data_IF_939646546576
#
_entry.id   IF_939646546576
#
_cell.length_a   1.000
_cell.length_b   1.000
_cell.length_c   1.000
_cell.angle_alpha   90.00
_cell.angle_beta   90.00
_cell.angle_gamma   90.00
#
_symmetry.space_group_name_H-M   'P 1'
#
loop_
_entity.id
_entity.type
_entity.pdbx_description
1 polymer ?
#
# COMPACT_ATOMS: atom_id res chain seq x y z
N UNK A 1 -5.69 -14.09 90.18
CA UNK A 1 -4.21 -13.85 89.80
C UNK A 1 -4.23 -14.47 88.26
N UNK A 2 -3.96 -14.05 87.25
CA UNK A 2 -3.88 -14.28 86.11
C UNK A 2 -4.00 -13.15 84.90
N UNK A 3 -3.19 -12.59 84.57
CA UNK A 3 -3.41 -11.59 83.35
C UNK A 3 -3.11 -12.03 82.40
N UNK A 4 -4.71 -11.54 81.63
CA UNK A 4 -4.61 -12.06 79.76
C UNK A 4 -3.93 -11.36 79.02
N UNK A 5 -3.28 -11.75 78.10
CA UNK A 5 -2.35 -11.24 77.23
C UNK A 5 -3.39 -10.68 75.82
N UNK A 6 -3.08 -9.86 75.03
CA UNK A 6 -3.78 -9.16 73.79
C UNK A 6 -3.04 -9.21 73.04
N UNK A 7 -3.17 -9.91 71.74
CA UNK A 7 -3.13 -10.30 71.03
C UNK A 7 -3.72 -9.22 69.55
N UNK A 8 -2.20 -8.61 69.15
CA UNK A 8 -2.68 -7.22 68.18
C UNK A 8 -2.35 -8.09 66.31
N UNK A 9 -3.27 -7.91 65.76
CA UNK A 9 -3.60 -8.29 64.81
C UNK A 9 -3.09 -7.38 63.85
N UNK A 10 -1.67 -7.66 62.91
CA UNK A 10 -1.07 -7.12 62.05
C UNK A 10 -1.94 -6.98 60.71
N UNK A 11 -2.48 -5.82 59.92
CA UNK A 11 -2.79 -5.67 59.05
C UNK A 11 -2.10 -5.38 58.16
N UNK A 12 -1.67 -6.27 56.86
CA UNK A 12 -1.07 -6.02 56.07
C UNK A 12 -1.53 -6.87 54.69
N UNK A 13 -1.55 -6.02 53.73
CA UNK A 13 -1.38 -6.46 52.72
C UNK A 13 -2.95 -6.44 51.71
N UNK A 14 -3.67 -5.50 51.95
CA UNK A 14 -4.63 -5.72 50.45
C UNK A 14 -4.37 -5.03 49.82
N UNK A 15 -3.24 -4.30 49.48
CA UNK A 15 -3.19 -3.17 48.29
C UNK A 15 -1.93 -4.21 47.05
N UNK A 16 -1.63 -5.27 47.41
CA UNK A 16 -1.08 -6.12 45.89
C UNK A 16 -1.81 -7.14 45.08
N UNK A 17 -2.72 -7.49 45.80
CA UNK A 17 -4.17 -8.24 44.90
C UNK A 17 -5.17 -6.83 44.07
N UNK A 18 -5.09 -5.68 44.29
CA UNK A 18 -6.21 -5.05 43.31
C UNK A 18 -4.68 -3.88 42.67
N UNK A 19 -3.91 -4.16 42.63
CA UNK A 19 -2.75 -3.70 41.53
C UNK A 19 -2.66 -4.44 40.52
N UNK A 20 -2.52 -6.38 41.06
CA UNK A 20 -2.44 -6.98 39.88
C UNK A 20 -3.42 -7.06 39.27
N UNK A 21 -4.57 -6.90 39.63
CA UNK A 21 -5.87 -7.13 38.87
C UNK A 21 -6.14 -6.26 38.04
N UNK A 22 -5.37 -4.31 38.17
CA UNK A 22 -5.44 -3.50 37.25
C UNK A 22 -4.39 -3.42 36.10
N UNK A 23 -3.38 -4.90 36.31
CA UNK A 23 -2.26 -4.59 35.39
C UNK A 23 -3.03 -5.91 34.30
N UNK A 24 -3.96 -6.89 34.70
CA UNK A 24 -4.26 -8.04 34.22
C UNK A 24 -5.68 -7.21 33.59
N UNK A 25 -6.34 -7.04 33.76
CA UNK A 25 -7.48 -6.12 33.26
C UNK A 25 -6.99 -5.46 32.03
N UNK A 26 -5.78 -4.64 31.79
CA UNK A 26 -5.50 -3.60 31.26
C UNK A 26 -4.67 -4.33 29.53
N UNK A 27 -4.32 -6.04 30.08
CA UNK A 27 -3.50 -6.46 29.16
C UNK A 27 -4.50 -7.96 27.92
N UNK A 28 -5.83 -7.13 28.25
CA UNK A 28 -6.64 -7.85 27.96
C UNK A 28 -7.88 -7.11 27.19
N UNK A 29 -6.96 -5.38 26.69
CA UNK A 29 -7.29 -4.84 26.40
C UNK A 29 -6.52 -4.47 24.30
N UNK A 30 -5.48 -5.36 24.58
CA UNK A 30 -4.81 -5.48 23.00
C UNK A 30 -5.70 -6.17 22.32
N UNK A 31 -7.01 -5.73 21.97
CA UNK A 31 -7.79 -6.39 20.81
C UNK A 31 -6.95 -5.76 19.59
N UNK A 32 -6.87 -7.07 18.96
CA UNK A 32 -6.06 -7.43 17.61
C UNK A 32 -6.54 -5.97 16.72
N UNK A 33 -5.24 -5.14 16.31
CA UNK A 33 -5.52 -4.56 15.32
C UNK A 33 -6.37 -5.36 13.98
N UNK A 34 -7.73 -4.44 13.74
CA UNK A 34 -8.73 -4.55 12.96
C UNK A 34 -7.82 -5.05 11.68
N UNK A 35 -7.21 -5.76 10.66
CA UNK A 35 -6.68 -5.68 9.66
C UNK A 35 -7.19 -4.84 9.12
N UNK A 36 -7.04 -4.16 8.03
CA UNK A 36 -7.97 -3.38 7.13
C UNK A 36 -8.93 -4.44 6.12
N UNK A 37 -9.76 -4.07 5.91
CA UNK A 37 -10.45 -5.32 5.03
C UNK A 37 -10.18 -5.94 4.01
N UNK A 38 -9.68 -7.31 4.33
CA UNK A 38 -9.45 -8.65 3.47
C UNK A 38 -10.00 -7.90 2.30
N UNK A 39 -9.59 -7.93 0.84
CA UNK A 39 -9.75 -8.34 -0.09
C UNK A 39 -10.18 -9.61 -0.72
N UNK A 40 -11.63 -9.33 -1.32
CA UNK A 40 -12.20 -10.47 -1.66
C UNK A 40 -11.72 -10.77 -3.34
N UNK A 41 -11.93 -11.86 -3.69
CA UNK A 41 -11.70 -12.46 -5.29
C UNK A 41 -13.10 -11.68 -5.75
N UNK A 42 -12.53 -10.80 -6.90
CA UNK A 42 -13.29 -9.60 -7.86
C UNK A 42 -13.62 -8.48 -7.59
N UNK A 43 -12.93 -8.43 -6.36
CA UNK A 43 -13.26 -7.06 -6.07
C UNK A 43 -12.65 -5.80 -7.02
N UNK A 44 -11.10 -5.72 -7.33
CA UNK A 44 -10.77 -5.70 -8.63
C UNK A 44 -9.98 -6.73 -9.50
N UNK A 45 -9.23 -6.22 -10.39
CA UNK A 45 -9.02 -7.20 -11.62
C UNK A 45 -7.17 -6.57 -12.03
N UNK A 46 -6.62 -7.33 -11.93
CA UNK A 46 -5.09 -6.61 -12.90
C UNK A 46 -4.82 -7.82 -13.75
N UNK A 47 -3.75 -7.69 -14.68
CA UNK A 47 -3.01 -8.71 -15.41
C UNK A 47 -1.88 -8.24 -15.33
N UNK A 48 -0.56 -8.73 -15.51
CA UNK A 48 0.45 -8.53 -15.74
C UNK A 48 0.71 -8.50 -17.54
N UNK A 49 2.20 -8.29 -17.72
CA UNK A 49 2.63 -7.73 -18.98
C UNK A 49 2.35 -9.18 -19.96
N UNK A 50 3.09 -10.09 -19.77
CA UNK A 50 2.76 -11.46 -19.87
C UNK A 50 1.19 -11.81 -20.36
N UNK A 51 -0.04 -11.30 -19.53
CA UNK A 51 -1.20 -12.11 -20.09
C UNK A 51 -1.81 -10.82 -21.21
N UNK A 52 -1.46 -9.36 -20.53
CA UNK A 52 -1.44 -8.39 -21.71
C UNK A 52 -1.29 -8.35 -23.34
N UNK A 53 -0.06 -9.24 -23.27
CA UNK A 53 1.28 -9.08 -24.75
C UNK A 53 0.84 -10.87 -25.23
N UNK A 54 -0.29 -11.68 -24.70
CA UNK A 54 -0.80 -13.02 -25.01
C UNK A 54 -2.16 -12.86 -25.73
N UNK A 55 -2.40 -12.82 -27.07
CA UNK A 55 -3.92 -12.46 -27.24
C UNK A 55 -4.88 -14.01 -27.72
N UNK A 56 -4.15 -15.21 -26.70
CA UNK A 56 -5.24 -15.82 -26.48
C UNK A 56 -5.87 -16.27 -25.13
N UNK A 57 -5.36 -15.06 -23.81
CA UNK A 57 -5.11 -14.97 -22.48
C UNK A 57 -6.30 -13.98 -22.42
N UNK A 58 -7.10 -13.70 -21.18
CA UNK A 58 -8.57 -13.22 -20.80
C UNK A 58 -8.17 -11.80 -21.26
N UNK A 59 -6.93 -11.38 -21.01
CA UNK A 59 -6.66 -9.92 -21.18
C UNK A 59 -5.84 -9.24 -22.24
N UNK A 60 -5.40 -10.26 -23.11
CA UNK A 60 -4.96 -10.03 -24.65
C UNK A 60 -6.08 -9.96 -25.24
N UNK A 61 -6.85 -10.98 -25.23
CA UNK A 61 -8.63 -10.69 -26.07
C UNK A 61 -9.20 -9.44 -25.66
N UNK A 62 -9.06 -8.86 -24.37
CA UNK A 62 -9.63 -8.12 -24.09
C UNK A 62 -9.12 -6.63 -24.75
N UNK A 63 -7.66 -6.60 -25.20
CA UNK A 63 -6.98 -5.48 -25.57
C UNK A 63 -7.46 -5.14 -26.85
N UNK A 64 -7.35 -6.08 -27.50
CA UNK A 64 -7.48 -7.12 -29.55
C UNK A 64 -9.11 -6.68 -29.34
N UNK A 65 -10.14 -6.77 -28.63
CA UNK A 65 -11.47 -6.55 -29.10
C UNK A 65 -11.58 -4.84 -28.49
N UNK A 66 -10.90 -4.12 -27.53
CA UNK A 66 -11.36 -2.98 -27.18
C UNK A 66 -10.28 -1.77 -27.11
N UNK A 67 -9.19 -2.03 -27.68
CA UNK A 67 -7.82 -1.07 -28.12
C UNK A 67 -8.68 0.30 -29.02
N UNK A 68 -9.55 0.17 -30.09
CA UNK A 68 -10.34 1.29 -30.45
C UNK A 68 -10.96 1.83 -29.26
N UNK A 69 -11.77 1.29 -28.18
CA UNK A 69 -12.66 1.89 -27.59
C UNK A 69 -11.83 2.71 -26.67
N UNK A 70 -10.80 2.12 -25.85
CA UNK A 70 -9.80 2.82 -25.12
C UNK A 70 -9.47 4.34 -25.60
N UNK A 71 -8.28 3.82 -27.05
CA UNK A 71 -7.62 4.81 -27.52
C UNK A 71 -8.30 5.70 -29.06
N UNK A 72 -8.80 4.80 -29.41
CA UNK A 72 -9.14 5.02 -31.26
C UNK A 72 -10.22 5.94 -31.28
N UNK A 73 -11.24 6.14 -30.40
CA UNK A 73 -12.25 7.20 -31.27
C UNK A 73 -11.85 9.05 -30.95
N UNK A 74 -11.11 9.60 -30.09
CA UNK A 74 -10.48 10.95 -29.95
C UNK A 74 -9.18 10.70 -30.29
N UNK A 75 -8.31 9.96 -30.89
CA UNK A 75 -7.26 9.77 -31.37
C UNK A 75 -6.08 10.07 -30.04
N UNK A 76 -6.85 9.27 -29.28
CA UNK A 76 -5.71 9.22 -28.12
C UNK A 76 -4.94 7.79 -28.47
N UNK A 77 -3.72 7.80 -28.95
CA UNK A 77 -3.14 7.11 -29.08
C UNK A 77 -2.33 6.62 -27.56
N UNK A 78 -2.08 5.07 -27.12
CA UNK A 78 -1.23 4.40 -26.27
C UNK A 78 -0.05 4.64 -26.32
N UNK A 79 0.54 5.83 -25.26
CA UNK A 79 1.69 6.33 -24.77
C UNK A 79 2.31 6.19 -23.54
N UNK A 80 3.38 5.96 -23.65
CA UNK A 80 4.01 5.20 -21.99
C UNK A 80 5.53 6.41 -21.96
N UNK A 81 5.81 6.87 -20.84
CA UNK A 81 6.70 8.08 -20.87
C UNK A 81 6.30 9.31 -20.43
N UNK A 82 7.01 10.05 -20.80
CA UNK A 82 6.44 11.83 -21.60
C UNK A 82 7.32 12.38 -22.52
N UNK A 83 6.37 13.13 -22.69
CA UNK A 83 6.68 13.96 -24.00
C UNK A 83 7.33 15.23 -23.46
N UNK A 84 7.21 15.91 -22.49
CA UNK A 84 7.87 17.40 -21.75
C UNK A 84 8.23 17.17 -20.43
N UNK A 85 9.29 16.82 -19.98
CA UNK A 85 10.34 16.68 -20.33
C UNK A 85 10.69 15.18 -20.48
N UNK A 86 11.48 14.59 -21.17
CA UNK A 86 12.15 12.99 -21.25
C UNK A 86 11.27 12.33 -22.89
N UNK A 87 11.66 11.13 -22.90
CA UNK A 87 11.25 10.65 -24.41
C UNK A 87 9.96 9.59 -23.46
N UNK A 88 9.64 8.78 -25.00
CA UNK A 88 8.44 8.61 -24.80
C UNK A 88 8.31 7.28 -25.71
N UNK A 89 7.35 6.65 -25.51
CA UNK A 89 7.10 4.91 -26.38
C UNK A 89 5.33 5.20 -26.82
N UNK A 90 5.17 5.52 -27.97
CA UNK A 90 3.62 5.01 -28.60
C UNK A 90 3.22 4.54 -29.34
N UNK A 91 2.39 3.41 -29.51
CA UNK A 91 1.70 3.13 -30.19
C UNK A 91 0.69 3.14 -30.84
N UNK A 92 -0.34 3.03 -32.02
CA UNK A 92 -0.91 3.35 -33.17
C UNK A 92 -2.21 2.51 -32.68
N UNK A 93 -2.03 1.37 -32.98
CA UNK A 93 -2.69 0.33 -32.41
C UNK A 93 -2.79 -1.11 -31.85
N UNK A 94 -3.02 -2.00 -31.01
CA UNK A 94 -3.27 -3.18 -30.70
C UNK A 94 -1.87 -3.95 -31.12
N UNK A 95 -1.38 -4.11 -32.51
CA UNK A 95 -1.00 -5.10 -32.91
C UNK A 95 0.38 -4.94 -32.57
N UNK A 96 0.74 -3.62 -33.13
CA UNK A 96 2.18 -2.85 -32.44
C UNK A 96 2.23 -3.23 -30.63
N UNK A 97 1.44 -2.64 -30.26
CA UNK A 97 1.36 -2.94 -28.56
C UNK A 97 1.46 -4.29 -28.19
N UNK A 98 0.79 -5.03 -28.69
CA UNK A 98 1.29 -6.72 -28.31
C UNK A 98 2.26 -6.94 -28.63
N UNK A 99 3.20 -6.53 -29.82
CA UNK A 99 4.61 -6.95 -29.94
C UNK A 99 5.83 -6.57 -29.68
N UNK A 100 5.51 -5.66 -28.71
CA UNK A 100 6.22 -5.10 -27.60
C UNK A 100 6.37 -5.53 -26.33
N UNK A 101 5.10 -6.06 -25.97
CA UNK A 101 4.99 -6.52 -24.88
C UNK A 101 4.19 -8.01 -24.71
N UNK A 102 5.07 -9.30 -23.42
CA UNK A 102 6.18 -9.13 -22.90
C UNK A 102 7.50 -8.21 -23.17
N UNK A 103 7.97 -7.01 -22.33
CA UNK A 103 9.25 -6.99 -22.97
C UNK A 103 10.11 -7.40 -22.01
N UNK A 104 11.43 -7.51 -22.81
CA UNK A 104 12.43 -7.84 -22.06
C UNK A 104 13.98 -7.34 -22.19
N UNK A 105 14.85 -8.12 -20.64
CA UNK A 105 16.15 -6.88 -20.98
C UNK A 105 16.05 -6.16 -19.72
N UNK A 106 17.20 -5.93 -19.26
CA UNK A 106 17.53 -5.05 -17.80
C UNK A 106 16.50 -3.89 -18.32
N UNK A 107 15.81 -3.40 -16.87
CA UNK A 107 15.58 -2.17 -16.46
C UNK A 107 15.93 -1.24 -16.74
N UNK A 108 15.52 0.38 -16.84
CA UNK A 108 15.96 1.44 -17.21
C UNK A 108 14.86 2.41 -18.01
N UNK A 109 15.60 3.94 -18.01
CA UNK A 109 14.79 4.45 -18.96
C UNK A 109 14.74 4.73 -20.13
N UNK A 110 13.79 4.91 -21.17
CA UNK A 110 13.62 5.13 -22.40
C UNK A 110 15.41 6.36 -22.55
N UNK A 111 15.76 5.86 -23.88
CA UNK A 111 17.03 7.08 -24.67
C UNK A 111 16.60 7.70 -25.97
N UNK A 112 15.27 7.42 -26.05
CA UNK A 112 14.61 8.12 -27.61
C UNK A 112 13.08 8.16 -27.31
N UNK A 113 12.68 9.02 -28.02
CA UNK A 113 11.31 9.04 -28.45
C UNK A 113 11.14 8.20 -30.09
N UNK A 114 10.53 6.89 -28.98
CA UNK A 114 9.77 5.54 -29.92
C UNK A 114 8.37 5.68 -30.96
N UNK A 115 8.44 5.07 -31.66
CA UNK A 115 6.86 5.04 -32.39
C UNK A 115 6.78 3.48 -33.17
N UNK A 116 5.74 2.94 -32.48
CA UNK A 116 5.88 1.58 -32.51
C UNK A 116 7.27 0.56 -32.43
N UNK A 117 7.51 0.92 -31.23
CA UNK A 117 8.56 -0.08 -31.31
C UNK A 117 8.45 -1.75 -30.49
N UNK A 118 9.37 -2.01 -31.10
CA UNK A 118 9.08 -3.64 -30.89
C UNK A 118 9.90 -4.38 -29.42
N UNK A 119 10.99 -2.76 -29.25
CA UNK A 119 11.96 -3.46 -27.93
C UNK A 119 12.51 -1.68 -27.47
N UNK A 120 13.11 -1.33 -26.41
CA UNK A 120 13.35 -0.64 -26.00
C UNK A 120 14.24 -0.69 -25.32
N UNK A 121 15.54 0.79 -24.57
CA UNK A 121 15.97 0.64 -23.95
C UNK A 121 15.69 -0.01 -22.49
N UNK A 122 14.67 0.68 -22.35
CA UNK A 122 13.96 0.63 -20.85
C UNK A 122 13.65 -0.77 -20.39
N UNK A 123 13.63 -1.83 -21.69
CA UNK A 123 13.74 -3.09 -21.42
C UNK A 123 12.43 -3.69 -20.33
N UNK A 124 12.39 -4.89 -19.30
CA UNK A 124 11.19 -5.15 -18.87
C UNK A 124 10.52 -4.24 -18.01
N UNK A 125 10.85 -2.83 -17.69
CA UNK A 125 10.62 -1.84 -16.78
C UNK A 125 9.38 -1.40 -17.90
N UNK A 126 9.57 -0.96 -18.98
CA UNK A 126 9.01 -0.55 -20.07
C UNK A 126 7.52 -1.43 -20.31
N UNK A 127 7.62 -2.77 -20.34
CA UNK A 127 6.91 -3.47 -20.57
C UNK A 127 5.79 -3.66 -19.10
N UNK A 128 6.18 -3.61 -18.09
CA UNK A 128 5.61 -3.18 -16.52
C UNK A 128 4.73 -1.44 -16.52
N UNK A 129 5.31 -0.75 -17.35
CA UNK A 129 4.86 0.32 -17.44
C UNK A 129 3.50 0.65 -18.36
N UNK A 130 3.64 0.22 -19.09
CA UNK A 130 2.82 -0.60 -20.10
C UNK A 130 1.25 -1.58 -20.04
N UNK A 131 1.32 -2.54 -18.91
CA UNK A 131 0.79 -3.41 -18.54
C UNK A 131 -0.08 -2.68 -17.14
N UNK A 132 0.35 -1.94 -16.30
CA UNK A 132 0.03 -1.03 -15.68
C UNK A 132 -0.99 0.12 -16.35
N UNK A 133 -0.39 0.54 -17.46
CA UNK A 133 -1.57 1.63 -17.93
C UNK A 133 -2.35 0.65 -18.49
N UNK A 134 -2.25 -0.08 -19.02
CA UNK A 134 -3.23 -1.11 -19.49
C UNK A 134 -4.53 -1.00 -18.19
N UNK A 135 -4.25 -1.71 -17.19
CA UNK A 135 -4.71 -1.83 -15.65
C UNK A 135 -5.60 -1.15 -15.63
N UNK A 136 -5.02 0.36 -15.29
CA UNK A 136 -5.36 1.64 -15.12
C UNK A 136 -6.71 2.49 -16.12
N UNK A 137 -6.37 2.25 -18.27
CA UNK A 137 -6.85 2.59 -18.56
C UNK A 137 -8.44 1.60 -19.06
N UNK A 138 -8.33 0.51 -18.96
CA UNK A 138 -9.60 -1.10 -19.11
C UNK A 138 -10.29 -0.83 -17.64
N UNK A 139 -9.63 -0.06 -16.79
CA UNK A 139 -10.37 -0.32 -15.12
C UNK A 139 -11.45 1.20 -15.52
N UNK A 140 -10.79 2.57 -15.27
CA UNK A 140 -11.33 3.32 -15.97
C UNK A 140 -12.50 3.45 -16.91
N UNK A 141 -11.89 2.85 -18.12
CA UNK A 141 -13.08 2.28 -18.89
C UNK A 141 -14.44 1.41 -18.58
N UNK A 142 -14.39 0.76 -17.46
CA UNK A 142 -15.46 -0.05 -16.51
C UNK A 142 -15.29 -1.20 -17.38
N UNK A 143 -13.71 -1.83 -18.59
CA UNK A 143 -13.62 -3.32 -19.39
C UNK A 143 -13.43 -4.10 -18.19
N UNK A 144 -12.69 -4.11 -17.09
CA UNK A 144 -12.09 -5.19 -16.26
C UNK A 144 -13.31 -5.58 -15.18
N UNK A 145 -13.15 -6.55 -15.13
CA UNK A 145 -14.49 -7.05 -14.07
C UNK A 145 -14.09 -6.66 -12.29
N UNK A 146 -15.12 -6.34 -12.28
CA UNK A 146 -15.38 -5.16 -10.87
C UNK A 146 -16.38 -5.44 -9.79
N UNK A 147 -16.08 -6.58 -8.78
CA UNK A 147 -17.51 -6.31 -8.04
C UNK A 147 -17.31 -5.24 -6.83
N UNK A 148 -16.27 -5.12 -6.52
CA UNK A 148 -16.09 -3.68 -5.51
C UNK A 148 -16.74 -2.03 -6.14
N UNK A 149 -16.98 -2.13 -7.22
CA UNK A 149 -16.86 -0.07 -8.31
C UNK A 149 -15.99 -0.06 -7.74
N UNK A 150 -14.74 -0.23 -7.42
CA UNK A 150 -13.53 0.74 -6.56
C UNK A 150 -12.43 0.79 -8.72
N UNK A 151 -11.98 1.76 -8.50
CA UNK A 151 -11.25 1.64 -9.76
C UNK A 151 -9.46 1.73 -9.04
N UNK A 152 -8.87 0.72 -9.97
CA UNK A 152 -7.62 0.49 -9.45
C UNK A 152 -6.68 1.18 -9.42
N UNK A 153 -6.65 2.48 -10.33
CA UNK A 153 -6.05 4.20 -9.86
C UNK A 153 -6.41 4.74 -8.32
N UNK A 154 -7.53 4.33 -8.09
CA UNK A 154 -8.01 4.97 -6.50
C UNK A 154 -7.44 4.35 -5.34
N UNK A 155 -6.67 2.80 -5.97
CA UNK A 155 -6.55 2.45 -4.61
C UNK A 155 -5.18 3.20 -3.77
N UNK A 156 -4.85 2.82 -2.77
CA UNK A 156 -4.14 3.80 -1.76
C UNK A 156 -2.99 2.64 -1.38
N UNK A 157 -1.42 2.94 -1.70
CA UNK A 157 -0.90 2.40 -1.00
C UNK A 157 0.14 2.95 0.60
N UNK A 158 0.10 1.53 1.00
CA UNK A 158 0.69 1.52 2.32
C UNK A 158 1.15 0.35 3.17
N UNK A 159 1.70 0.61 4.20
CA UNK A 159 2.59 -0.74 4.26
C UNK A 159 4.15 0.01 4.14
N UNK A 160 4.40 0.59 3.30
CA UNK A 160 6.20 0.61 2.99
C UNK A 160 6.80 1.65 3.90
N UNK A 161 7.85 0.83 4.07
CA UNK A 161 9.05 0.94 5.03
C UNK A 161 10.09 1.77 4.87
N UNK A 162 11.25 2.69 5.69
CA UNK A 162 12.58 2.98 4.61
C UNK A 162 12.66 3.47 3.64
N UNK A 163 13.51 3.50 2.71
CA UNK A 163 13.30 4.52 1.45
C UNK A 163 11.62 4.41 0.49
N UNK A 164 11.04 3.42 0.85
CA UNK A 164 9.71 3.29 0.41
C UNK A 164 8.40 4.00 0.70
N UNK A 165 9.17 4.73 2.00
CA UNK A 165 7.88 5.84 3.21
C UNK A 165 7.41 6.39 2.61
N UNK A 166 7.65 6.77 1.74
CA UNK A 166 7.31 7.95 0.44
C UNK A 166 5.81 7.73 0.04
N UNK A 167 5.79 6.64 -0.68
CA UNK A 167 4.97 5.50 -1.30
C UNK A 167 3.59 5.62 -0.61
N UNK A 168 3.53 5.58 1.23
CA UNK A 168 2.43 5.56 2.14
C UNK A 168 1.54 6.93 1.67
N UNK A 169 0.43 6.39 0.88
CA UNK A 169 -1.13 7.38 1.26
C UNK A 169 -1.10 7.74 -0.40
N UNK A 170 0.07 8.14 -1.29
CA UNK A 170 -0.18 7.86 -2.71
C UNK A 170 -1.28 6.63 -3.32
N UNK A 171 -1.84 7.12 -4.45
CA UNK A 171 -2.93 6.58 -5.31
C UNK A 171 -2.21 6.03 -6.03
N UNK A 172 -2.30 4.44 -6.27
CA UNK A 172 -1.95 3.79 -7.71
C UNK A 172 -1.84 4.37 -8.91
N UNK A 173 -2.64 5.51 -9.26
CA UNK A 173 -2.74 7.02 -10.53
C UNK A 173 -1.41 7.77 -10.33
N UNK A 174 -0.83 8.12 -8.72
CA UNK A 174 0.08 8.57 -8.82
C UNK A 174 1.21 8.10 -8.73
N UNK A 175 1.04 6.82 -8.48
CA UNK A 175 2.54 6.05 -8.58
C UNK A 175 2.60 5.72 -10.27
N UNK A 176 2.08 5.48 -10.62
CA UNK A 176 1.86 5.55 -12.34
C UNK A 176 2.43 6.85 -12.91
N UNK A 177 2.32 8.05 -12.24
CA UNK A 177 3.19 9.37 -12.47
C UNK A 177 4.17 9.24 -12.34
N UNK A 178 4.64 8.56 -11.14
CA UNK A 178 6.34 8.55 -10.98
C UNK A 178 6.86 7.76 -11.68
N UNK A 179 5.97 6.39 -12.41
CA UNK A 179 6.52 5.75 -13.09
C UNK A 179 6.76 5.88 -14.82
N UNK A 180 5.80 6.86 -15.19
CA UNK A 180 5.82 7.51 -16.30
C UNK A 180 7.34 8.66 -16.64
N UNK A 181 7.69 9.08 -15.04
CA UNK A 181 8.19 10.32 -15.46
C UNK A 181 9.95 9.45 -14.97
N UNK A 182 10.44 8.31 -14.56
CA UNK A 182 11.07 7.55 -14.65
C UNK A 182 11.20 6.76 -16.08
N UNK A 183 10.34 6.42 -16.36
CA UNK A 183 10.43 5.82 -17.47
C UNK A 183 11.02 7.19 -18.76
N UNK A 184 10.52 8.23 -18.95
CA UNK A 184 10.70 9.52 -19.57
C UNK A 184 12.41 9.70 -19.51
N UNK A 185 13.31 9.12 -18.37
CA UNK A 185 14.34 9.82 -17.88
C UNK A 185 14.67 10.64 -17.05
N UNK A 186 13.64 10.83 -16.17
CA UNK A 186 13.50 11.92 -15.34
C UNK A 186 13.70 11.35 -13.67
N UNK A 187 14.98 12.04 -13.11
CA UNK A 187 14.92 11.38 -11.35
C UNK A 187 13.62 11.36 -10.54
N UNK A 188 13.10 10.44 -10.03
CA UNK A 188 12.63 10.21 -9.15
C UNK A 188 12.68 10.19 -7.85
N UNK A 189 11.90 10.18 -6.72
CA UNK A 189 12.74 9.53 -5.63
C UNK A 189 12.33 8.46 -5.17
N UNK A 190 12.23 7.50 -5.50
CA UNK A 190 12.40 6.13 -5.90
C UNK A 190 13.15 5.70 -7.43
N UNK A 191 13.99 5.30 -6.48
CA UNK A 191 15.25 4.67 -7.98
C UNK A 191 14.89 3.39 -8.51
N UNK A 192 15.39 3.34 -9.61
CA UNK A 192 15.23 2.24 -10.27
C UNK A 192 16.42 0.73 -9.29
N UNK A 193 16.28 -0.43 -8.85
CA UNK A 193 14.74 -1.28 -9.22
C UNK A 193 13.60 -1.24 -8.49
N UNK A 194 13.52 -0.14 -7.58
CA UNK A 194 12.73 -0.73 -6.58
C UNK A 194 11.00 -0.30 -7.33
N UNK A 195 11.06 0.73 -8.33
CA UNK A 195 10.01 1.53 -8.83
C UNK A 195 9.39 0.18 -10.10
N UNK A 196 10.61 -0.63 -10.74
CA UNK A 196 10.08 -1.47 -11.25
C UNK A 196 9.28 -2.57 -11.07
N UNK A 197 10.47 -3.09 -9.86
CA UNK A 197 9.28 -4.39 -8.61
C UNK A 197 7.97 -3.73 -8.48
N UNK A 198 7.82 -2.43 -7.95
CA UNK A 198 6.57 -2.44 -7.81
C UNK A 198 5.25 -2.00 -8.64
N UNK A 199 6.02 -1.89 -9.52
CA UNK A 199 5.24 -1.94 -10.42
C UNK A 199 4.58 -2.90 -11.61
N UNK A 200 5.43 -4.21 -11.57
CA UNK A 200 5.20 -5.59 -11.00
C UNK A 200 4.37 -6.23 -10.15
N UNK A 201 4.73 -5.54 -9.17
CA UNK A 201 3.64 -6.19 -7.83
C UNK A 201 2.24 -5.95 -7.70
N UNK A 202 1.74 -3.92 -8.22
CA UNK A 202 0.43 -4.05 -8.59
C UNK A 202 -0.17 -4.79 -9.93
N UNK A 203 0.30 -4.86 -11.27
CA UNK A 203 0.09 -5.70 -12.34
C UNK A 203 -0.09 -6.76 -12.07
N UNK A 204 0.46 -7.68 -10.91
CA UNK A 204 -0.10 -9.02 -10.24
C UNK A 204 -1.10 -8.85 -8.99
N UNK A 205 -1.26 -8.03 -8.72
CA UNK A 205 -1.96 -7.50 -7.19
C UNK A 205 -3.21 -8.61 -6.94
N UNK A 206 -3.57 -8.30 -8.37
CA UNK A 206 -5.10 -8.66 -8.29
C UNK A 206 -5.81 -9.87 -9.50
N UNK A 207 -4.31 -10.74 -10.21
CA UNK A 207 -4.20 -11.47 -11.00
C UNK A 207 -5.91 -12.52 -11.82
N UNK A 208 -6.02 -11.95 -12.28
CA UNK A 208 -7.11 -12.08 -12.75
C UNK A 208 -8.65 -12.66 -11.66
N UNK A 209 -8.56 -11.44 -11.01
CA UNK A 209 -9.22 -11.01 -9.64
C UNK A 209 -8.85 -11.50 -8.33
N UNK A 210 -8.06 -12.38 -8.49
CA UNK A 210 -7.10 -12.77 -7.20
C UNK A 210 -6.53 -11.92 -6.10
N UNK A 211 -6.78 -11.58 -5.52
CA UNK A 211 -5.95 -11.16 -4.50
C UNK A 211 -4.59 -11.64 -3.92
N UNK A 212 -3.54 -10.94 -4.10
CA UNK A 212 -2.35 -11.74 -3.48
C UNK A 212 -1.75 -10.96 -2.62
N UNK A 213 -0.41 -11.08 -1.65
CA UNK A 213 -0.16 -10.78 -0.58
C UNK A 213 0.32 -8.99 -0.79
N UNK A 214 0.49 -9.25 -1.80
CA UNK A 214 0.63 -7.40 -1.99
C UNK A 214 -0.45 -6.99 -1.99
N UNK A 215 -1.60 -6.91 -2.47
CA UNK A 215 -2.49 -6.45 -2.43
C UNK A 215 -3.28 -6.37 -0.90
N UNK A 216 -3.01 -7.82 -0.27
CA UNK A 216 -3.73 -7.51 1.26
C UNK A 216 -2.62 -7.52 2.07
N UNK A 217 -1.36 -6.84 1.73
CA UNK A 217 -0.34 -5.56 2.58
C UNK A 217 -0.29 -4.63 2.15
N UNK A 218 -0.22 -3.93 1.07
CA UNK A 218 -0.31 -2.97 0.60
C UNK A 218 -0.81 -1.75 0.12
N UNK A 219 -2.08 -2.69 -0.56
CA UNK A 219 -2.89 -1.77 -1.29
C UNK A 219 -4.35 -1.71 -0.40
N UNK A 220 -5.17 -0.09 0.09
CA UNK A 220 -5.87 -0.40 0.59
C UNK A 220 -7.28 0.41 -0.29
N UNK A 221 -8.56 0.50 0.34
CA UNK A 221 -9.39 1.29 -0.71
C UNK A 221 -8.94 2.91 -0.23
N UNK A 222 -10.02 3.89 -0.93
CA UNK A 222 -9.93 5.19 -0.99
C UNK A 222 -10.90 5.11 0.38
N UNK A 223 -9.91 6.02 1.39
CA UNK A 223 -10.77 6.68 2.33
C UNK A 223 -10.80 5.45 3.91
N UNK A 224 -9.85 4.38 2.92
CA UNK A 224 -10.11 3.90 4.87
C UNK A 224 -8.57 4.44 5.07
N UNK A 225 -8.63 4.21 6.31
CA UNK A 225 -7.55 4.74 7.48
C UNK A 225 -7.19 3.14 7.35
N UNK A 226 -5.71 3.34 6.60
CA UNK A 226 -4.76 2.48 7.15
C UNK A 226 -4.61 2.63 8.78
N UNK A 227 -4.56 1.36 9.46
CA UNK A 227 -4.72 1.60 10.84
C UNK A 227 -3.62 1.71 10.97
N UNK A 228 -3.05 3.19 11.32
CA UNK A 228 -1.57 3.35 12.07
C UNK A 228 -1.54 2.59 13.42
N UNK A 229 -0.75 1.57 13.60
CA UNK A 229 -0.73 1.16 14.97
C UNK A 229 -0.30 2.31 15.48
N UNK A 230 -1.82 2.77 16.30
CA UNK A 230 -2.01 3.44 17.52
C UNK A 230 -0.85 3.39 19.00
N UNK A 231 0.52 2.64 18.60
CA UNK A 231 1.22 2.69 19.76
C UNK A 231 1.45 3.70 20.65
N UNK A 232 2.03 5.20 20.09
CA UNK A 232 2.53 6.21 20.49
C UNK A 232 1.16 7.19 21.92
N UNK A 233 -0.06 6.65 21.53
CA UNK A 233 -0.69 7.36 22.12
C UNK A 233 -0.95 6.56 23.34
N UNK A 234 -1.76 5.50 23.34
CA UNK A 234 -1.44 4.38 24.70
C UNK A 234 -0.58 4.44 25.61
N UNK A 235 0.84 4.65 25.22
CA UNK A 235 2.33 4.55 25.96
C UNK A 235 2.17 5.97 26.57
N UNK A 236 1.76 6.72 25.73
CA UNK A 236 1.77 8.20 26.48
C UNK A 236 0.97 8.41 27.51
N UNK A 237 -0.31 7.87 26.77
CA UNK A 237 -1.43 8.21 28.73
C UNK A 237 -0.94 6.81 29.05
N UNK A 238 -0.41 5.85 29.26
CA UNK A 238 0.26 5.27 30.13
C UNK A 238 1.33 5.35 31.30
N UNK A 239 2.35 6.33 30.29
CA UNK A 239 3.46 7.05 31.21
C UNK A 239 2.93 8.47 31.85
N UNK A 240 1.89 9.09 31.24
CA UNK A 240 0.93 9.92 31.80
C UNK A 240 0.56 9.58 33.30
N UNK A 241 -0.39 8.63 33.11
CA UNK A 241 -0.69 7.89 34.58
C UNK A 241 0.12 7.21 35.59
N UNK A 242 1.46 6.84 34.98
CA UNK A 242 2.53 6.94 35.94
C UNK A 242 3.29 7.72 36.41
N UNK A 243 3.00 8.70 35.79
CA UNK A 243 4.14 9.94 36.42
C UNK A 243 3.10 10.74 36.91
N UNK A 244 1.76 10.84 37.29
CA UNK A 244 0.64 11.09 37.61
C UNK A 244 1.04 10.74 39.38
N UNK A 245 0.83 8.91 38.97
CA UNK A 245 0.77 8.49 40.33
C UNK A 245 1.76 8.22 41.02
N UNK A 246 3.08 8.90 40.42
CA UNK A 246 4.73 9.11 41.53
C UNK A 246 4.17 10.53 42.13
N UNK A 247 3.71 11.65 40.85
CA UNK A 247 3.41 13.26 41.64
C UNK A 247 3.07 12.88 43.11
N UNK A 248 1.32 12.20 42.95
CA UNK A 248 0.44 11.81 43.91
C UNK A 248 1.37 11.86 45.87
N UNK A 249 2.19 10.53 45.38
CA UNK A 249 3.05 9.93 46.68
C UNK A 249 3.81 10.40 46.87
N UNK A 250 4.21 11.36 46.35
CA UNK A 250 5.22 12.85 47.12
C UNK A 250 4.66 13.60 47.90
N UNK A 251 3.28 14.34 47.69
CA UNK A 251 3.01 15.03 48.49
C UNK A 251 2.39 14.56 49.47
N UNK A 252 2.10 13.17 49.81
CA UNK A 252 1.36 12.65 50.94
C UNK A 252 2.89 12.42 51.95
N UNK A 253 3.79 12.13 51.67
CA UNK A 253 4.92 12.18 52.44
C UNK A 253 5.72 13.75 53.02
N UNK A 254 5.08 14.66 52.82
CA UNK A 254 5.91 15.87 53.16
C UNK A 254 4.58 16.99 54.30
N UNK A 255 3.97 16.16 55.38
CA UNK A 255 2.93 16.99 56.20
C UNK A 255 4.25 16.97 57.13
N UNK A 256 4.53 17.94 57.76
CA UNK A 256 5.16 17.69 59.12
C UNK A 256 4.18 17.49 60.18
N UNK A 257 4.11 16.43 61.24
CA UNK A 257 3.05 16.93 61.95
C UNK A 257 2.96 18.26 62.93
N UNK A 258 2.21 18.76 63.20
CA UNK A 258 1.96 20.13 63.96
C UNK A 258 2.24 19.51 65.58
N UNK A 259 2.82 20.63 66.18
CA UNK A 259 3.27 19.91 67.94
C UNK A 259 2.21 20.16 68.22
#
# INVERSE_FOLDING_TARGET
MSPVQGTQASGTNALIPRLLLMVFGLSLFFGSAARADSWSAGAVVTYDQVEWGESTTAAGMLLNASYDTVYGPTGDEFVIGSTTPGYFALFTDEVNLDDFIPASGAPGPLDANLSNPSTSSAGVYAGQVAALKLNLDFSNAGLLPNSSGLLLGNLVLTGFSGSESSLNGMTVDQFFGLSQAELAGQSTTIGFPDIDNLGANINAAFDAGQPDSFAQDHLVAPGSSAAMPELPTLLLAAVGVLAAAMFRKKRTLGRPNPI
#
